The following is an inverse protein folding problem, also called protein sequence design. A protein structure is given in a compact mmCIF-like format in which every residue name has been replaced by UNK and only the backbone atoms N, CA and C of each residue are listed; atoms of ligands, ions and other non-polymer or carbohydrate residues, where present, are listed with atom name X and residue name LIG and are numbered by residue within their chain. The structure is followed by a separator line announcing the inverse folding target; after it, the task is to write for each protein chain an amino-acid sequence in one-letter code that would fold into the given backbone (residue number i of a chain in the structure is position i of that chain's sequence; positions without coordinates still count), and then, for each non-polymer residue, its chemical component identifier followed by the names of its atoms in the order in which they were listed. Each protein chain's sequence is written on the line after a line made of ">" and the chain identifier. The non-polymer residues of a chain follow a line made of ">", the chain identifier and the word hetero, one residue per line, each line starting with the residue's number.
data_IF_940568683482
#
_entry.id   IF_940568683482
#
_cell.length_a   1.000
_cell.length_b   1.000
_cell.length_c   1.000
_cell.angle_alpha   90.00
_cell.angle_beta   90.00
_cell.angle_gamma   90.00
#
_symmetry.space_group_name_H-M   'P 1'
#
loop_
_entity.id
_entity.type
_entity.pdbx_description
1 polymer ?
#
# COMPACT_ATOMS: atom_id res chain seq x y z
N UNK A 1 -23.96 60.83 -15.56
CA UNK A 1 -24.22 59.48 -14.58
C UNK A 1 -24.80 59.60 -13.73
N UNK A 2 -25.95 59.70 -12.30
CA UNK A 2 -26.06 60.48 -11.19
C UNK A 2 -25.35 59.26 -10.47
N UNK A 3 -24.45 59.21 -9.45
CA UNK A 3 -23.71 58.64 -8.65
C UNK A 3 -25.02 58.60 -7.82
N UNK A 4 -25.36 57.13 -7.97
CA UNK A 4 -26.56 56.37 -6.61
C UNK A 4 -25.64 57.31 -5.30
N UNK A 5 -26.59 57.34 -4.42
CA UNK A 5 -26.29 57.94 -2.76
C UNK A 5 -26.87 57.36 -1.91
N UNK A 6 -26.25 57.45 -0.44
CA UNK A 6 -27.27 56.59 0.53
C UNK A 6 -28.77 57.53 0.78
N UNK A 7 -28.43 58.70 0.42
CA UNK A 7 -29.49 59.92 0.81
C UNK A 7 -30.54 59.42 -0.05
N UNK A 8 -30.64 59.77 -1.82
CA UNK A 8 -30.91 59.42 -2.72
C UNK A 8 -31.95 58.05 -2.78
N UNK A 9 -31.04 57.02 -2.35
CA UNK A 9 -31.48 55.48 -1.81
C UNK A 9 -32.42 55.39 -1.26
N UNK A 10 -32.06 56.17 0.16
CA UNK A 10 -33.26 55.78 1.38
C UNK A 10 -34.50 56.60 0.96
N UNK A 11 -34.43 58.32 -0.11
CA UNK A 11 -35.85 58.48 -0.37
C UNK A 11 -36.09 57.86 -1.36
N UNK A 12 -35.76 57.17 -1.83
CA UNK A 12 -36.54 56.02 -3.14
C UNK A 12 -36.97 54.86 -2.42
N UNK A 13 -36.42 54.02 -1.36
CA UNK A 13 -37.02 53.28 -0.52
C UNK A 13 -38.24 53.40 0.34
N UNK A 14 -38.02 55.13 0.71
CA UNK A 14 -39.29 55.58 1.41
C UNK A 14 -40.59 55.46 0.41
N UNK A 15 -40.09 57.13 -0.83
CA UNK A 15 -41.52 57.04 -1.92
C UNK A 15 -42.16 55.51 -2.12
N UNK A 16 -41.15 54.34 -2.53
CA UNK A 16 -42.04 53.35 -3.21
C UNK A 16 -42.48 52.79 -1.68
N UNK A 17 -42.53 52.98 -0.69
CA UNK A 17 -43.39 52.60 0.54
C UNK A 17 -44.35 53.39 0.61
N UNK A 18 -44.52 54.46 0.06
CA UNK A 18 -45.75 55.42 0.24
C UNK A 18 -45.29 56.55 1.92
N UNK A 19 -44.48 56.49 1.97
CA UNK A 19 -44.24 56.81 3.43
C UNK A 19 -43.94 58.62 3.75
N UNK A 20 -44.19 59.15 4.13
CA UNK A 20 -43.52 60.39 4.64
C UNK A 20 -42.28 60.38 5.27
N UNK A 21 -41.62 61.24 5.29
CA UNK A 21 -40.45 61.81 6.42
C UNK A 21 -40.54 61.52 7.98
N UNK A 22 -41.92 62.21 8.24
CA UNK A 22 -42.41 62.11 9.26
C UNK A 22 -42.56 60.68 10.18
N UNK A 23 -43.43 59.46 9.27
CA UNK A 23 -43.47 58.43 9.45
C UNK A 23 -42.10 57.49 9.90
N UNK A 24 -40.83 57.83 8.59
CA UNK A 24 -40.10 56.70 9.01
C UNK A 24 -38.95 57.32 10.26
N UNK A 25 -39.29 59.16 10.40
CA UNK A 25 -38.32 59.49 11.94
C UNK A 25 -39.51 59.00 13.26
N UNK A 26 -40.84 58.76 12.87
CA UNK A 26 -41.25 58.47 14.31
C UNK A 26 -40.65 56.62 14.16
N UNK A 27 -40.92 56.12 13.39
CA UNK A 27 -40.53 54.54 13.64
C UNK A 27 -38.89 54.08 13.86
N UNK A 28 -37.99 55.41 13.79
CA UNK A 28 -36.79 55.30 13.87
C UNK A 28 -36.72 56.37 15.04
N UNK A 29 -37.37 56.23 15.83
CA UNK A 29 -37.23 57.44 17.17
C UNK A 29 -36.23 58.72 17.37
N UNK A 30 -35.69 59.39 15.62
CA UNK A 30 -35.38 60.50 15.52
C UNK A 30 -36.10 61.80 15.03
N UNK A 31 -35.74 63.08 14.61
CA UNK A 31 -36.63 63.86 14.22
C UNK A 31 -36.68 63.68 12.51
N UNK A 32 -37.52 64.50 12.14
CA UNK A 32 -37.73 64.67 11.11
C UNK A 32 -37.18 65.00 9.72
N UNK A 33 -36.11 66.38 10.45
CA UNK A 33 -35.29 66.82 10.07
C UNK A 33 -33.99 65.97 10.01
N UNK A 34 -33.41 65.04 10.95
CA UNK A 34 -32.86 64.18 10.57
C UNK A 34 -32.90 63.21 9.19
N UNK A 35 -34.00 62.59 9.07
CA UNK A 35 -34.12 61.73 7.93
C UNK A 35 -34.27 62.70 6.74
N UNK A 36 -34.27 64.05 6.68
CA UNK A 36 -34.36 64.90 5.56
C UNK A 36 -33.35 65.49 5.33
N UNK A 37 -32.32 65.60 6.69
CA UNK A 37 -30.50 65.43 6.07
C UNK A 37 -30.37 64.13 5.66
N UNK A 38 -30.98 63.58 6.18
CA UNK A 38 -30.31 61.53 5.47
C UNK A 38 -30.24 61.88 3.56
N UNK A 39 -31.84 62.06 3.45
CA UNK A 39 -32.12 61.73 2.11
C UNK A 39 -31.52 63.07 1.56
N UNK A 40 -31.18 63.88 1.66
CA UNK A 40 -30.33 65.35 1.13
C UNK A 40 -28.83 64.86 1.17
N UNK A 41 -28.11 63.73 1.44
CA UNK A 41 -26.66 63.88 1.52
C UNK A 41 -26.22 64.54 2.54
N UNK A 42 -26.87 65.52 3.49
CA UNK A 42 -26.36 66.48 4.32
C UNK A 42 -25.88 65.66 5.67
N UNK A 43 -25.79 64.49 5.82
CA UNK A 43 -25.66 63.76 6.97
C UNK A 43 -25.90 62.64 6.77
N UNK A 44 -25.34 61.43 7.49
CA UNK A 44 -25.20 60.09 6.89
C UNK A 44 -26.14 59.70 8.66
N UNK A 45 -27.09 58.40 8.13
CA UNK A 45 -27.26 57.18 9.38
C UNK A 45 -26.14 57.21 10.32
N UNK A 46 -26.55 57.30 11.85
CA UNK A 46 -25.44 56.36 12.59
C UNK A 46 -25.16 55.18 12.25
N UNK A 47 -24.08 54.61 12.09
CA UNK A 47 -24.01 53.10 11.93
C UNK A 47 -24.75 51.94 12.72
N UNK A 48 -25.19 52.61 13.94
CA UNK A 48 -25.83 51.86 15.03
C UNK A 48 -27.18 51.77 14.59
N UNK A 49 -28.02 52.47 13.51
CA UNK A 49 -29.06 53.08 12.67
C UNK A 49 -29.13 52.14 11.62
N UNK A 50 -28.29 51.63 10.76
CA UNK A 50 -28.02 51.01 9.81
C UNK A 50 -28.41 49.63 9.45
N UNK A 51 -28.91 48.92 11.04
CA UNK A 51 -29.96 47.45 11.06
C UNK A 51 -31.60 48.27 11.24
N UNK A 52 -31.80 48.87 12.07
CA UNK A 52 -33.28 49.75 12.02
C UNK A 52 -33.75 50.04 10.34
N UNK A 53 -32.90 50.84 9.61
CA UNK A 53 -33.15 51.21 8.08
C UNK A 53 -33.10 50.08 7.31
N UNK A 54 -32.45 49.41 7.79
CA UNK A 54 -32.38 48.09 6.81
C UNK A 54 -33.89 46.58 7.31
N UNK A 55 -34.13 46.62 8.35
CA UNK A 55 -35.27 46.24 9.07
C UNK A 55 -36.82 47.07 8.48
N UNK A 56 -36.57 48.53 8.46
CA UNK A 56 -37.61 49.40 8.14
C UNK A 56 -38.18 49.03 6.65
N UNK A 57 -36.87 49.16 5.64
CA UNK A 57 -37.10 49.05 4.21
C UNK A 57 -37.05 47.84 3.69
N UNK A 58 -37.13 46.27 4.75
CA UNK A 58 -37.13 45.28 4.03
C UNK A 58 -35.80 45.54 2.70
N UNK A 59 -34.12 45.71 3.25
CA UNK A 59 -33.20 45.93 2.59
C UNK A 59 -32.19 45.15 3.66
N UNK A 60 -30.87 45.00 2.96
CA UNK A 60 -29.68 44.71 3.78
C UNK A 60 -29.01 45.54 4.04
N UNK A 61 -28.09 45.69 4.86
CA UNK A 61 -27.68 46.27 5.74
C UNK A 61 -26.35 47.15 4.46
N UNK A 62 -25.91 46.21 3.21
CA UNK A 62 -25.18 45.99 2.30
C UNK A 62 -25.07 47.05 1.25
N UNK A 63 -27.30 46.66 0.61
CA UNK A 63 -27.71 47.83 -0.09
C UNK A 63 -27.78 49.21 0.14
N UNK A 64 -27.51 49.23 1.29
CA UNK A 64 -27.73 50.81 2.28
C UNK A 64 -26.52 51.44 1.98
N UNK A 65 -25.41 50.95 2.83
CA UNK A 65 -24.40 51.67 2.49
C UNK A 65 -23.88 51.55 0.78
N UNK A 66 -24.31 50.77 0.29
CA UNK A 66 -23.99 50.73 -1.40
C UNK A 66 -24.75 52.11 -1.78
N UNK A 67 -25.96 52.42 -1.51
CA UNK A 67 -26.96 53.45 -2.47
C UNK A 67 -27.73 52.76 -3.11
N UNK A 68 -27.50 51.42 -3.28
CA UNK A 68 -28.28 50.71 -4.53
C UNK A 68 -28.78 49.36 -4.32
N UNK A 69 -29.96 48.98 -4.74
CA UNK A 69 -30.86 47.43 -4.64
C UNK A 69 -29.42 46.46 -5.41
N UNK A 70 -29.68 45.26 -4.30
CA UNK A 70 -28.43 44.62 -5.05
C UNK A 70 -29.53 43.69 -5.68
N UNK A 71 -29.42 43.19 -6.67
CA UNK A 71 -30.21 41.99 -7.09
C UNK A 71 -30.33 40.33 -6.05
N UNK A 72 -31.11 40.49 -5.30
CA UNK A 72 -31.15 39.58 -4.06
C UNK A 72 -30.62 38.41 -4.71
N UNK A 73 -30.93 37.65 -5.81
CA UNK A 73 -30.62 36.34 -6.60
C UNK A 73 -29.33 36.57 -6.75
N UNK A 74 -28.40 37.38 -7.27
CA UNK A 74 -27.41 37.43 -7.63
C UNK A 74 -26.16 37.92 -6.50
N UNK A 75 -26.56 38.38 -5.22
CA UNK A 75 -25.91 38.73 -3.97
C UNK A 75 -25.84 37.44 -3.39
N UNK A 76 -27.01 36.37 -2.93
CA UNK A 76 -27.06 35.24 -2.79
C UNK A 76 -26.44 34.00 -3.31
N UNK A 77 -26.68 34.30 -4.89
CA UNK A 77 -25.58 33.58 -6.06
C UNK A 77 -24.16 33.35 -5.58
N UNK A 78 -23.73 34.68 -5.44
CA UNK A 78 -22.10 35.53 -5.62
C UNK A 78 -21.54 34.51 -4.04
N UNK A 79 -22.62 35.18 -3.10
CA UNK A 79 -21.96 34.60 -1.54
C UNK A 79 -22.01 32.65 -1.54
N UNK A 80 -23.39 32.24 -2.00
CA UNK A 80 -22.89 30.42 -2.04
C UNK A 80 -21.90 30.31 -3.04
N UNK A 81 -21.72 30.64 -3.99
CA UNK A 81 -20.39 30.73 -5.08
C UNK A 81 -19.13 30.47 -4.44
N UNK A 82 -19.09 31.41 -3.50
CA UNK A 82 -17.55 31.75 -2.70
C UNK A 82 -17.56 30.75 -1.70
N UNK A 83 -18.65 30.63 -0.64
CA UNK A 83 -18.74 29.52 0.13
C UNK A 83 -18.36 28.22 -0.48
N UNK A 84 -19.00 27.77 -1.68
CA UNK A 84 -18.38 26.64 -1.93
C UNK A 84 -17.13 26.41 -2.70
N UNK A 85 -16.48 27.30 -3.42
CA UNK A 85 -14.93 27.39 -3.59
C UNK A 85 -14.36 27.55 -2.13
N UNK A 86 -14.67 27.93 -1.40
CA UNK A 86 -13.71 27.88 -0.28
C UNK A 86 -13.49 26.38 0.53
N UNK A 87 -15.08 25.57 0.42
CA UNK A 87 -15.29 24.63 0.93
C UNK A 87 -14.32 23.56 0.27
N UNK A 88 -14.54 23.42 -1.16
CA UNK A 88 -13.95 23.08 -2.34
C UNK A 88 -12.22 22.75 -2.18
N UNK A 89 -11.69 24.37 -1.79
CA UNK A 89 -10.06 24.39 -1.36
C UNK A 89 -9.68 23.63 -0.42
N UNK A 90 -10.64 23.56 0.82
CA UNK A 90 -10.28 22.76 2.12
C UNK A 90 -10.47 21.72 2.12
N UNK A 91 -11.57 21.06 1.35
CA UNK A 91 -11.35 19.56 0.96
C UNK A 91 -9.90 19.55 0.10
N UNK A 92 -9.78 19.90 -0.78
CA UNK A 92 -8.84 19.92 -1.68
C UNK A 92 -7.39 19.87 -0.89
N UNK A 93 -7.41 20.16 0.50
CA UNK A 93 -6.25 20.23 1.05
C UNK A 93 -6.37 19.35 1.97
N UNK A 94 -6.98 18.94 2.33
CA UNK A 94 -7.41 17.94 3.17
C UNK A 94 -7.07 16.49 2.92
N UNK A 95 -7.51 16.51 1.18
CA UNK A 95 -7.35 15.45 0.83
C UNK A 95 -5.84 15.25 -0.01
N UNK A 96 -5.21 16.03 0.07
CA UNK A 96 -3.71 16.44 -0.64
C UNK A 96 -2.84 15.67 1.09
N UNK A 97 -3.22 16.79 2.17
CA UNK A 97 -2.55 15.85 3.11
C UNK A 97 -2.76 14.22 3.94
N UNK A 98 -4.11 14.13 3.33
CA UNK A 98 -4.47 12.89 3.65
C UNK A 98 -3.43 11.60 2.17
N UNK A 99 -3.48 11.98 1.44
CA UNK A 99 -2.82 11.55 0.78
C UNK A 99 -0.97 11.32 0.62
N UNK A 100 -0.23 12.41 1.11
CA UNK A 100 0.99 12.28 0.98
C UNK A 100 1.22 11.47 2.87
N UNK A 101 0.27 11.62 3.90
CA UNK A 101 0.13 10.82 4.93
C UNK A 101 0.27 9.34 4.89
N UNK A 102 -0.71 9.20 3.96
CA UNK A 102 -1.09 7.69 3.46
C UNK A 102 -0.33 7.26 2.80
N UNK A 103 0.58 7.71 1.67
CA UNK A 103 2.06 7.15 1.36
C UNK A 103 2.99 7.26 1.93
N UNK A 104 3.05 8.03 2.67
CA UNK A 104 3.84 8.33 4.19
C UNK A 104 4.36 6.53 4.85
N UNK A 105 2.67 6.53 5.48
CA UNK A 105 1.90 5.38 6.36
C UNK A 105 2.77 3.98 5.55
N UNK A 106 2.21 3.78 3.89
CA UNK A 106 3.01 2.88 3.18
C UNK A 106 4.44 2.78 3.16
N UNK A 107 5.27 3.93 3.07
CA UNK A 107 6.61 4.22 2.94
C UNK A 107 7.06 3.14 4.12
N UNK A 108 6.80 3.56 5.38
CA UNK A 108 7.07 3.34 6.56
C UNK A 108 7.03 1.81 7.08
N UNK A 109 5.87 1.11 6.35
CA UNK A 109 5.56 -0.14 6.57
C UNK A 109 6.67 -1.13 5.00
N UNK A 110 7.10 -0.34 4.31
CA UNK A 110 7.96 -1.30 2.83
C UNK A 110 9.48 -1.17 3.59
N UNK A 111 9.62 0.25 4.42
CA UNK A 111 11.03 0.46 4.75
C UNK A 111 11.08 -0.67 5.87
N UNK A 112 9.85 -0.87 6.63
CA UNK A 112 9.95 -1.68 7.79
C UNK A 112 10.66 -3.28 7.07
N UNK A 113 9.62 -3.88 5.87
CA UNK A 113 9.65 -4.97 5.74
C UNK A 113 11.27 -5.51 4.84
N UNK A 114 11.60 -4.42 4.66
CA UNK A 114 12.97 -4.57 4.11
C UNK A 114 13.81 -4.36 5.17
N UNK A 115 14.14 -3.81 6.18
CA UNK A 115 14.91 -3.46 7.20
C UNK A 115 15.23 -5.05 8.04
N UNK A 116 13.66 -5.85 7.67
CA UNK A 116 13.83 -6.98 8.79
C UNK A 116 14.36 -8.34 7.80
N UNK A 117 14.41 -8.22 5.91
CA UNK A 117 14.98 -9.04 5.52
C UNK A 117 16.95 -8.71 5.64
N UNK A 118 17.27 -7.57 5.74
CA UNK A 118 18.41 -6.65 5.74
C UNK A 118 19.18 -7.56 7.21
N UNK A 119 18.45 -7.24 8.37
CA UNK A 119 18.60 -7.63 9.98
C UNK A 119 18.52 -9.24 9.91
N UNK A 120 17.77 -9.42 8.65
CA UNK A 120 17.82 -11.30 9.08
C UNK A 120 18.97 -11.86 8.37
N UNK A 121 19.27 -11.26 7.21
CA UNK A 121 20.18 -12.05 6.29
C UNK A 121 21.64 -11.24 6.25
N UNK A 122 21.97 -10.01 6.82
CA UNK A 122 23.43 -9.01 6.97
C UNK A 122 23.62 -9.65 8.61
N UNK A 123 22.57 -10.07 9.74
CA UNK A 123 23.15 -9.63 10.98
C UNK A 123 23.07 -11.20 11.47
N UNK A 124 22.00 -12.45 10.81
CA UNK A 124 21.62 -13.58 10.55
C UNK A 124 21.08 -13.55 12.70
N UNK A 125 19.83 -12.40 12.50
CA UNK A 125 19.04 -11.89 13.81
C UNK A 125 17.43 -11.65 13.35
N UNK A 126 16.87 -13.16 12.80
CA UNK A 126 15.37 -12.80 12.88
C UNK A 126 14.31 -12.05 13.20
N UNK A 127 14.77 -12.73 14.58
CA UNK A 127 13.51 -12.16 15.62
C UNK A 127 13.66 -10.80 16.23
N UNK A 128 15.04 -9.72 15.76
CA UNK A 128 15.16 -8.89 16.04
C UNK A 128 14.85 -8.01 14.79
N UNK A 129 14.70 -8.01 13.81
CA UNK A 129 14.35 -7.48 12.52
C UNK A 129 12.87 -7.71 12.56
N UNK A 130 12.15 -9.10 12.86
CA UNK A 130 10.45 -9.14 13.46
C UNK A 130 10.64 -7.97 13.77
N UNK A 131 10.93 -7.02 15.46
CA UNK A 131 10.59 -6.22 16.20
C UNK A 131 10.90 -5.10 15.39
N UNK A 132 11.87 -4.65 14.70
CA UNK A 132 12.05 -3.33 14.02
C UNK A 132 10.94 -3.49 12.97
N UNK A 133 10.39 -4.48 12.02
CA UNK A 133 9.47 -4.67 10.77
C UNK A 133 7.97 -3.91 11.82
N UNK A 134 7.63 -4.74 13.33
CA UNK A 134 6.63 -4.62 13.91
C UNK A 134 6.41 -3.23 14.11
N UNK A 135 7.47 -2.60 15.13
CA UNK A 135 7.64 -1.30 15.48
C UNK A 135 7.46 -0.15 14.11
N UNK A 136 7.35 -0.25 12.97
CA UNK A 136 7.77 0.30 11.69
C UNK A 136 5.95 0.43 11.47
N UNK A 137 5.67 -1.31 11.28
CA UNK A 137 4.17 -1.01 10.63
C UNK A 137 3.49 -0.53 11.71
N UNK A 138 3.33 -0.46 13.16
CA UNK A 138 2.88 0.09 13.86
C UNK A 138 2.57 1.44 13.78
N UNK A 139 4.11 1.72 13.43
CA UNK A 139 3.69 3.86 13.30
C UNK A 139 3.24 3.92 11.77
N UNK A 140 3.59 3.08 10.65
CA UNK A 140 2.66 3.77 9.50
C UNK A 140 1.26 2.98 9.56
N UNK A 141 0.49 2.15 10.46
CA UNK A 141 -0.82 2.00 10.55
C UNK A 141 -1.10 3.14 11.54
N UNK A 142 -0.43 3.72 12.69
CA UNK A 142 -0.97 5.09 13.38
C UNK A 142 -0.98 6.51 12.24
N UNK A 143 0.31 6.84 11.19
CA UNK A 143 0.20 7.69 10.56
C UNK A 143 -1.52 7.55 9.82
N UNK A 144 -1.59 6.24 9.53
CA UNK A 144 -2.73 6.18 8.59
C UNK A 144 -3.81 6.42 9.18
N UNK A 145 -4.13 5.66 10.55
CA UNK A 145 -5.54 6.27 11.59
C UNK A 145 -5.69 7.95 10.98
N UNK A 146 -4.43 8.73 12.09
CA UNK A 146 -4.23 9.64 11.72
C UNK A 146 -4.87 10.31 10.28
N UNK A 147 -4.52 9.95 8.92
CA UNK A 147 -4.97 10.74 7.72
C UNK A 147 -6.15 10.41 7.83
N UNK A 148 -6.40 9.08 8.02
CA UNK A 148 -8.24 8.59 7.58
C UNK A 148 -9.19 9.79 8.32
N UNK A 149 -8.70 9.78 9.89
CA UNK A 149 -9.30 10.40 10.69
C UNK A 149 -9.28 12.14 10.58
N UNK A 150 -7.91 12.45 9.81
CA UNK A 150 -8.23 13.77 9.26
C UNK A 150 -8.80 14.15 7.92
N UNK A 151 -9.13 13.41 7.21
CA UNK A 151 -9.95 13.64 6.18
C UNK A 151 -11.34 13.32 6.39
N UNK A 152 -11.90 12.52 7.47
CA UNK A 152 -13.10 12.24 7.73
C UNK A 152 -14.15 12.96 8.35
N UNK A 153 -13.01 13.94 9.37
CA UNK A 153 -13.53 15.21 9.89
C UNK A 153 -14.21 16.41 9.01
N UNK A 154 -13.36 16.70 8.09
CA UNK A 154 -13.57 17.74 7.05
C UNK A 154 -15.20 17.12 6.23
N UNK A 155 -15.14 15.70 5.78
CA UNK A 155 -16.37 15.33 5.48
C UNK A 155 -17.54 15.08 6.15
N UNK A 156 -17.60 15.10 7.64
CA UNK A 156 -18.49 14.89 8.49
C UNK A 156 -19.74 15.90 8.72
N UNK A 157 -17.81 17.15 9.09
CA UNK A 157 -18.53 17.95 9.87
C UNK A 157 -18.85 19.36 9.24
N UNK A 158 -19.12 19.13 7.81
CA UNK A 158 -19.41 19.80 6.75
C UNK A 158 -21.09 19.46 5.73
N UNK A 159 -22.04 20.22 6.45
CA UNK A 159 -23.64 19.84 5.48
C UNK A 159 -23.64 20.01 4.23
N UNK A 160 -22.88 21.18 3.77
CA UNK A 160 -22.82 21.06 2.00
C UNK A 160 -21.76 20.24 1.69
N UNK A 161 -21.19 19.01 2.60
CA UNK A 161 -20.88 18.03 1.86
C UNK A 161 -21.97 16.41 2.12
N UNK A 162 -22.96 16.73 2.21
CA UNK A 162 -23.85 15.17 3.15
C UNK A 162 -23.87 14.27 1.38
N UNK A 163 -23.96 14.88 0.19
CA UNK A 163 -24.09 14.32 -0.80
C UNK A 163 -22.63 13.61 -1.01
N UNK A 164 -21.59 14.52 -0.69
CA UNK A 164 -20.09 13.62 -1.34
C UNK A 164 -19.61 12.57 0.01
N UNK A 165 -20.80 12.24 1.02
CA UNK A 165 -20.10 11.28 2.06
C UNK A 165 -20.14 9.59 1.41
N UNK A 166 -20.48 9.78 0.05
CA UNK A 166 -20.56 8.18 -0.48
C UNK A 166 -19.91 9.33 -2.31
N UNK A 167 -18.89 9.79 -2.44
CA UNK A 167 -18.26 10.80 -3.31
C UNK A 167 -17.40 10.10 -3.39
N UNK A 168 -16.35 10.16 -4.33
CA UNK A 168 -15.23 9.96 -5.23
C UNK A 168 -13.95 9.66 -4.05
N UNK A 169 -14.22 11.49 -3.06
CA UNK A 169 -12.92 11.11 -1.83
C UNK A 169 -13.10 10.03 -1.17
N UNK A 170 -14.28 9.65 -0.50
CA UNK A 170 -14.69 8.87 0.35
C UNK A 170 -14.05 7.07 0.00
N UNK A 171 -14.49 6.90 -1.07
CA UNK A 171 -14.07 5.73 -2.27
C UNK A 171 -12.39 6.24 -2.39
N UNK A 172 -11.51 7.05 -2.37
CA UNK A 172 -10.41 7.18 -2.26
C UNK A 172 -9.53 7.14 -1.14
N UNK A 173 -10.39 7.56 0.19
CA UNK A 173 -10.05 7.42 1.34
C UNK A 173 -9.86 5.60 1.81
N UNK A 174 -11.15 5.39 1.91
CA UNK A 174 -11.56 3.57 1.91
C UNK A 174 -10.40 2.72 0.92
N UNK A 175 -10.06 3.07 0.15
CA UNK A 175 -8.94 2.60 -0.61
C UNK A 175 -7.72 2.77 -0.28
N UNK A 176 -7.07 3.79 0.19
CA UNK A 176 -5.60 3.76 0.72
C UNK A 176 -6.03 3.05 2.39
N UNK A 177 -6.62 3.45 2.96
CA UNK A 177 -6.91 2.46 4.15
C UNK A 177 -6.89 0.64 4.13
N UNK A 178 -7.37 0.64 3.01
CA UNK A 178 -7.21 -0.93 2.78
C UNK A 178 -6.34 -1.17 1.99
N UNK A 179 -5.42 -0.41 1.57
CA UNK A 179 -4.02 -0.70 0.60
C UNK A 179 -2.87 -0.69 1.95
N UNK A 180 -2.66 0.35 3.07
CA UNK A 180 -2.14 0.10 3.90
C UNK A 180 -2.45 -1.01 5.23
N UNK A 181 -3.70 -1.29 5.02
CA UNK A 181 -3.34 -2.81 5.79
C UNK A 181 -3.49 -3.84 5.35
N UNK A 182 -3.50 -4.10 3.74
CA UNK A 182 -3.12 -4.82 3.19
C UNK A 182 -1.80 -5.15 2.92
N UNK A 183 -0.90 -3.99 2.87
CA UNK A 183 0.65 -4.14 3.08
C UNK A 183 1.19 -4.69 4.51
N UNK A 184 0.50 -3.93 5.40
CA UNK A 184 0.85 -4.54 6.91
C UNK A 184 0.55 -6.11 7.10
N UNK A 185 -0.57 -6.78 6.45
CA UNK A 185 -1.03 -7.92 6.77
C UNK A 185 0.13 -8.56 5.58
N UNK A 186 0.53 -8.56 4.30
CA UNK A 186 1.67 -8.83 3.69
C UNK A 186 3.12 -8.81 4.45
N UNK A 187 3.64 -7.90 5.03
CA UNK A 187 4.56 -7.55 5.96
C UNK A 187 4.44 -8.45 7.46
N UNK A 188 3.67 -8.62 7.59
CA UNK A 188 3.58 -9.73 8.49
C UNK A 188 3.81 -10.76 8.43
N UNK A 189 2.91 -11.61 7.52
CA UNK A 189 2.69 -12.54 6.72
C UNK A 189 4.03 -13.42 6.60
N UNK A 190 4.50 -12.26 5.50
CA UNK A 190 5.93 -12.91 4.60
C UNK A 190 6.94 -13.10 5.80
N UNK A 191 6.88 -12.07 6.91
CA UNK A 191 7.69 -12.10 7.98
C UNK A 191 7.88 -13.65 8.31
N UNK A 192 7.08 -14.41 8.52
CA UNK A 192 6.62 -15.44 9.59
C UNK A 192 7.73 -16.84 9.02
N UNK A 193 8.20 -16.79 7.85
CA UNK A 193 9.13 -17.96 7.76
C UNK A 193 10.08 -18.29 8.20
N UNK A 194 10.82 -16.86 8.61
CA UNK A 194 12.30 -16.21 8.50
C UNK A 194 12.33 -16.69 10.17
N UNK A 195 11.03 -16.60 11.04
CA UNK A 195 11.23 -16.74 12.77
C UNK A 195 10.54 -18.07 13.13
N UNK A 196 9.70 -18.57 11.99
CA UNK A 196 9.60 -20.25 12.46
C UNK A 196 10.27 -20.92 12.25
N UNK A 197 11.14 -21.41 10.73
CA UNK A 197 11.77 -21.77 10.68
C UNK A 197 13.43 -21.74 10.70
N UNK A 198 13.98 -22.53 11.06
CA UNK A 198 15.60 -22.30 11.55
C UNK A 198 16.12 -23.43 10.92
N UNK A 199 17.07 -23.38 9.97
CA UNK A 199 18.45 -24.25 9.71
C UNK A 199 19.12 -25.17 10.15
N UNK A 200 18.81 -26.27 10.61
CA UNK A 200 18.95 -27.34 11.77
C UNK A 200 20.82 -27.26 11.61
N UNK A 201 21.43 -26.77 10.71
CA UNK A 201 22.58 -27.15 10.17
C UNK A 201 23.41 -25.92 10.69
N UNK A 202 23.21 -24.72 11.34
CA UNK A 202 23.49 -24.00 12.14
C UNK A 202 23.19 -23.12 13.49
N UNK A 203 23.72 -23.14 14.33
CA UNK A 203 23.51 -22.07 15.41
C UNK A 203 23.64 -20.57 15.15
N UNK A 204 22.13 -20.31 15.40
CA UNK A 204 21.67 -18.67 14.65
C UNK A 204 21.65 -18.86 13.18
N UNK A 205 21.07 -19.99 12.64
CA UNK A 205 20.72 -20.14 11.49
C UNK A 205 19.23 -18.98 10.94
N UNK A 206 19.47 -17.96 9.67
CA UNK A 206 18.01 -17.49 9.32
C UNK A 206 17.45 -18.57 8.31
N UNK A 207 16.66 -18.88 7.78
CA UNK A 207 15.83 -19.73 6.85
C UNK A 207 17.09 -19.06 5.49
N UNK A 208 17.42 -20.59 4.71
CA UNK A 208 18.05 -19.84 3.45
C UNK A 208 17.44 -19.41 2.35
N UNK A 209 17.51 -18.17 1.65
CA UNK A 209 16.78 -17.52 1.28
C UNK A 209 15.66 -18.35 0.01
N UNK A 210 16.68 -19.30 -0.84
CA UNK A 210 16.00 -20.38 -1.67
C UNK A 210 15.12 -21.23 -0.90
N UNK A 211 15.03 -21.42 0.61
CA UNK A 211 14.32 -22.39 1.17
C UNK A 211 12.40 -21.39 1.23
N UNK A 212 12.74 -20.21 1.79
CA UNK A 212 12.19 -18.77 1.88
C UNK A 212 11.13 -18.61 0.74
N UNK A 213 12.22 -18.86 -0.23
CA UNK A 213 11.20 -18.48 -2.02
C UNK A 213 10.45 -19.46 -2.65
N UNK A 214 10.94 -20.81 -1.42
CA UNK A 214 10.25 -22.28 -1.92
C UNK A 214 8.57 -21.91 -0.99
N UNK A 215 8.89 -21.30 0.04
CA UNK A 215 7.32 -21.29 0.70
C UNK A 215 6.72 -20.25 0.45
N UNK A 216 7.09 -19.16 -0.13
CA UNK A 216 6.86 -17.78 -0.42
C UNK A 216 5.37 -17.99 -1.32
N UNK A 217 5.02 -18.73 -2.06
CA UNK A 217 3.48 -19.25 -3.03
C UNK A 217 2.44 -19.17 -2.02
N UNK A 218 2.91 -20.13 -0.44
CA UNK A 218 1.88 -20.51 0.68
C UNK A 218 1.64 -19.13 1.10
N UNK A 219 2.63 -18.03 1.40
CA UNK A 219 2.51 -17.55 2.33
C UNK A 219 2.10 -16.24 1.54
N UNK A 220 1.75 -15.87 0.54
CA UNK A 220 1.46 -15.36 -0.47
C UNK A 220 -0.29 -15.46 -0.39
N UNK A 221 -0.63 -17.00 -0.48
CA UNK A 221 -1.76 -17.02 -0.74
C UNK A 221 -2.77 -16.59 0.95
N UNK A 222 -1.60 -17.36 1.91
CA UNK A 222 -2.30 -16.83 3.39
C UNK A 222 -2.76 -15.27 3.87
N UNK A 223 -1.51 -14.37 3.28
CA UNK A 223 -1.51 -13.23 3.14
C UNK A 223 -2.69 -12.49 1.95
N UNK A 224 -2.93 -13.12 0.93
CA UNK A 224 -4.09 -12.66 0.26
C UNK A 224 -6.10 -13.22 1.47
N UNK A 225 -5.50 -14.24 1.98
CA UNK A 225 -7.09 -14.52 2.20
C UNK A 225 -6.92 -13.46 4.02
N UNK A 226 -5.94 -13.38 4.34
CA UNK A 226 -6.31 -12.60 5.68
C UNK A 226 -6.80 -10.89 5.29
N UNK A 227 -5.97 -10.62 4.37
CA UNK A 227 -6.48 -9.63 3.99
C UNK A 227 -7.85 -9.54 2.87
N UNK A 228 -8.26 -10.10 2.56
CA UNK A 228 -9.59 -10.43 1.97
C UNK A 228 -10.23 -10.49 2.95
N UNK A 229 -10.20 -11.09 4.26
CA UNK A 229 -11.50 -10.99 5.94
C UNK A 229 -10.84 -9.49 6.34
N UNK A 230 -9.94 -8.91 6.21
CA UNK A 230 -9.83 -7.65 6.62
C UNK A 230 -10.25 -6.48 5.91
N UNK A 231 -10.77 -7.02 4.03
CA UNK A 231 -10.76 -5.89 3.35
C UNK A 231 -12.62 -5.50 3.69
N UNK A 232 -12.97 -6.90 4.55
CA UNK A 232 -14.71 -7.34 4.61
C UNK A 232 -15.42 -5.85 6.37
N UNK A 233 -13.76 -5.57 7.34
CA UNK A 233 -14.19 -4.30 8.11
C UNK A 233 -14.10 -3.28 7.59
N UNK A 234 -12.90 -3.08 6.34
CA UNK A 234 -12.73 -1.50 6.00
C UNK A 234 -14.83 -1.39 4.93
N UNK A 235 -15.11 -2.38 4.29
CA UNK A 235 -16.41 -1.86 3.47
C UNK A 235 -17.63 -1.38 4.88
N UNK A 236 -17.19 -1.79 6.20
CA UNK A 236 -18.70 -1.53 6.93
C UNK A 236 -18.47 -0.09 6.96
N UNK A 237 -17.16 0.25 7.00
CA UNK A 237 -16.68 2.03 7.36
C UNK A 237 -17.20 2.88 6.71
N UNK A 238 -16.82 2.77 4.98
CA UNK A 238 -17.51 3.17 3.94
C UNK A 238 -18.35 3.05 2.83
N UNK A 239 -19.72 2.33 3.01
CA UNK A 239 -20.19 1.75 1.89
C UNK A 239 -20.14 2.62 0.49
N UNK A 240 -19.56 1.54 -1.08
CA UNK A 240 -20.07 2.31 -2.02
C UNK A 240 -20.95 2.05 -3.01
N UNK A 241 -20.92 2.52 -4.06
CA UNK A 241 -22.31 2.42 -4.92
C UNK A 241 -22.42 0.84 -5.53
N UNK A 242 -23.46 0.41 -5.92
CA UNK A 242 -23.82 -0.90 -5.96
C UNK A 242 -23.69 -1.40 -7.62
N UNK A 243 -23.38 0.05 -8.53
CA UNK A 243 -22.77 -0.05 -9.32
C UNK A 243 -21.14 -0.35 -10.29
N UNK A 244 -20.17 0.84 -9.09
CA UNK A 244 -18.72 0.26 -9.42
C UNK A 244 -18.34 -0.64 -8.14
N UNK A 245 -19.15 -1.09 -7.73
CA UNK A 245 -19.33 -2.89 -6.72
C UNK A 245 -19.07 -3.62 -7.63
N UNK A 246 -19.89 -3.73 -8.51
CA UNK A 246 -20.10 -5.13 -9.69
C UNK A 246 -18.94 -4.65 -10.78
N UNK A 247 -18.84 -3.94 -11.10
CA UNK A 247 -17.33 -3.29 -12.42
C UNK A 247 -16.11 -4.10 -11.46
N UNK A 248 -15.55 -3.64 -10.18
CA UNK A 248 -14.76 -3.47 -9.73
C UNK A 248 -14.33 -5.09 -9.14
N UNK A 249 -15.35 -5.73 -8.71
CA UNK A 249 -15.78 -7.03 -8.20
C UNK A 249 -15.18 -7.80 -9.58
N UNK A 250 -15.46 -7.92 -10.76
CA UNK A 250 -15.75 -8.71 -11.63
C UNK A 250 -14.03 -8.24 -12.63
N UNK A 251 -13.55 -7.24 -12.30
CA UNK A 251 -11.91 -6.58 -12.40
C UNK A 251 -11.14 -7.46 -11.67
N UNK A 252 -11.28 -7.50 -10.22
CA UNK A 252 -10.19 -8.10 -9.38
C UNK A 252 -10.70 -9.88 -9.43
N UNK A 253 -11.35 -10.30 -10.01
CA UNK A 253 -11.48 -11.77 -9.81
C UNK A 253 -11.17 -12.19 -11.07
N UNK A 254 -11.17 -11.59 -12.16
CA UNK A 254 -10.30 -12.05 -13.18
C UNK A 254 -8.68 -11.86 -13.32
N UNK A 255 -8.45 -10.54 -12.31
CA UNK A 255 -6.79 -10.23 -12.15
C UNK A 255 -6.29 -11.61 -10.83
N UNK A 256 -7.34 -11.94 -10.02
CA UNK A 256 -6.75 -12.66 -9.32
C UNK A 256 -6.77 -14.26 -9.85
N UNK A 257 -7.32 -14.59 -11.10
CA UNK A 257 -7.57 -16.11 -12.04
C UNK A 257 -5.99 -15.48 -12.38
N UNK A 258 -5.58 -14.22 -13.36
CA UNK A 258 -4.46 -14.23 -14.34
C UNK A 258 -3.11 -14.86 -12.76
N UNK A 259 -3.12 -13.86 -11.50
CA UNK A 259 -2.10 -14.03 -10.57
C UNK A 259 -2.05 -15.32 -10.26
N UNK A 260 -2.95 -16.03 -9.84
CA UNK A 260 -2.97 -17.49 -9.63
C UNK A 260 -2.45 -18.46 -10.90
N UNK A 261 -2.99 -17.95 -11.94
CA UNK A 261 -2.41 -18.72 -13.17
C UNK A 261 -1.07 -19.13 -13.27
N UNK A 262 -0.30 -17.51 -13.32
CA UNK A 262 0.99 -17.27 -13.13
C UNK A 262 1.64 -17.79 -12.33
N UNK A 263 0.62 -17.86 -10.89
CA UNK A 263 1.66 -18.32 -9.82
C UNK A 263 1.74 -19.63 -9.70
N UNK A 264 0.81 -20.50 -10.69
CA UNK A 264 0.84 -21.80 -10.59
C UNK A 264 1.85 -22.14 -11.86
N UNK A 265 1.96 -21.23 -12.49
CA UNK A 265 2.30 -21.83 -14.17
C UNK A 265 3.72 -21.50 -13.88
N UNK A 266 4.40 -20.46 -12.94
CA UNK A 266 5.78 -20.10 -12.32
C UNK A 266 6.12 -21.36 -11.78
N UNK A 267 5.03 -21.93 -10.42
CA UNK A 267 5.72 -22.70 -9.73
C UNK A 267 5.86 -24.27 -10.12
N UNK A 268 5.12 -24.51 -11.53
CA UNK A 268 5.03 -25.89 -12.08
C UNK A 268 6.54 -25.32 -13.04
N UNK A 269 6.90 -24.32 -13.35
CA UNK A 269 8.16 -24.28 -14.76
C UNK A 269 9.50 -24.14 -13.73
N UNK A 270 9.22 -23.52 -12.21
CA UNK A 270 10.28 -24.17 -11.30
C UNK A 270 10.62 -25.84 -10.64
N UNK A 271 9.50 -26.27 -10.13
CA UNK A 271 9.79 -27.51 -10.12
C UNK A 271 10.33 -28.64 -11.45
N UNK A 272 9.77 -27.92 -12.61
CA UNK A 272 10.03 -28.93 -13.67
C UNK A 272 11.75 -28.17 -14.10
N UNK A 273 12.36 -27.20 -14.13
CA UNK A 273 13.67 -26.44 -14.21
C UNK A 273 14.67 -27.22 -12.89
N UNK A 274 13.90 -27.79 -12.12
CA UNK A 274 15.18 -28.09 -11.07
C UNK A 274 15.06 -29.63 -11.08
N UNK A 275 13.84 -30.10 -11.27
CA UNK A 275 13.59 -31.60 -11.50
C UNK A 275 14.84 -31.64 -12.99
N UNK A 276 14.74 -31.31 -13.93
CA UNK A 276 15.83 -31.34 -15.23
C UNK A 276 17.41 -31.26 -14.84
N UNK A 277 17.41 -29.71 -13.96
CA UNK A 277 18.74 -29.94 -13.06
C UNK A 277 19.02 -31.10 -11.98
N UNK A 278 18.40 -31.35 -11.54
CA UNK A 278 18.34 -32.61 -10.67
C UNK A 278 18.91 -33.89 -11.40
N UNK A 279 18.63 -34.09 -13.15
CA UNK A 279 19.14 -35.33 -13.45
C UNK A 279 20.13 -35.53 -12.87
N UNK A 280 20.28 -37.08 -12.47
CA UNK A 280 21.47 -37.81 -11.99
C UNK A 280 22.78 -37.78 -13.50
N UNK A 281 23.62 -37.29 -13.52
CA UNK A 281 24.87 -37.57 -14.56
C UNK A 281 25.41 -38.83 -14.21
N UNK A 282 25.84 -39.35 -15.37
CA UNK A 282 26.36 -40.78 -15.45
C UNK A 282 27.73 -40.71 -15.46
N UNK A 283 28.16 -41.47 -15.11
CA UNK A 283 29.83 -42.32 -15.38
C UNK A 283 29.86 -43.54 -15.73
N UNK A 284 29.99 -43.29 -17.47
CA UNK A 284 30.20 -44.11 -18.47
C UNK A 284 31.55 -44.93 -17.87
N UNK A 285 31.59 -46.42 -18.14
CA UNK A 285 32.39 -47.21 -18.18
C UNK A 285 32.53 -48.25 -19.28
N UNK A 286 34.00 -48.25 -19.75
CA UNK A 286 34.16 -48.88 -20.98
C UNK A 286 34.47 -50.22 -21.14
N UNK A 287 34.24 -50.93 -19.82
CA UNK A 287 34.48 -52.48 -19.35
C UNK A 287 33.55 -53.00 -18.07
N UNK A 288 32.78 -53.83 -17.94
CA UNK A 288 32.35 -53.99 -16.62
C UNK A 288 33.76 -54.61 -15.19
N UNK A 289 34.64 -55.16 -15.97
CA UNK A 289 36.39 -55.01 -15.04
C UNK A 289 36.01 -53.26 -14.47
N UNK A 290 36.37 -52.39 -15.17
CA UNK A 290 36.66 -51.10 -14.96
C UNK A 290 34.98 -50.24 -14.13
N UNK A 291 34.36 -51.10 -14.02
CA UNK A 291 32.97 -50.38 -13.47
C UNK A 291 33.27 -51.62 -11.91
N UNK A 292 33.46 -52.60 -12.03
CA UNK A 292 33.01 -53.09 -10.85
C UNK A 292 34.52 -52.77 -9.93
N UNK A 293 35.51 -52.27 -10.63
CA UNK A 293 36.89 -51.86 -9.72
C UNK A 293 36.34 -50.64 -9.00
N UNK A 294 35.61 -49.63 -10.30
CA UNK A 294 35.03 -48.61 -8.98
C UNK A 294 34.09 -48.97 -8.05
N UNK A 295 32.98 -49.80 -7.80
CA UNK A 295 32.21 -50.50 -7.33
C UNK A 295 33.02 -50.72 -6.14
N UNK A 296 34.30 -51.71 -5.84
CA UNK A 296 34.53 -52.68 -4.82
C UNK A 296 35.52 -50.99 -4.10
N UNK A 297 35.98 -50.21 -4.74
CA UNK A 297 36.49 -48.93 -4.05
C UNK A 297 35.31 -48.17 -3.37
N UNK A 298 34.31 -47.93 -3.91
CA UNK A 298 33.21 -47.05 -3.47
C UNK A 298 32.30 -48.00 -2.20
N UNK A 299 32.35 -49.43 -1.93
CA UNK A 299 32.08 -50.40 -0.93
C UNK A 299 33.15 -49.88 0.18
N UNK A 300 34.44 -50.19 -0.54
CA UNK A 300 35.49 -50.08 0.50
C UNK A 300 35.56 -48.35 1.40
N UNK A 301 35.51 -47.92 0.78
CA UNK A 301 35.06 -45.90 1.16
C UNK A 301 33.94 -46.24 2.47
N UNK A 302 32.59 -46.46 1.91
CA UNK A 302 31.34 -46.44 2.91
C UNK A 302 31.63 -47.33 3.96
N UNK A 303 32.02 -48.59 3.93
CA UNK A 303 32.81 -49.04 4.82
C UNK A 303 33.89 -48.77 5.73
N UNK A 304 34.53 -47.73 5.40
CA UNK A 304 36.00 -47.00 6.51
C UNK A 304 35.43 -45.84 6.53
N UNK A 305 34.29 -45.30 5.98
CA UNK A 305 33.82 -43.95 6.31
C UNK A 305 32.45 -44.42 7.67
N UNK A 306 32.10 -45.54 7.31
CA UNK A 306 31.52 -45.82 8.87
C UNK A 306 31.84 -45.91 9.55
N UNK A 307 33.27 -47.10 9.57
CA UNK A 307 34.21 -47.16 10.92
C UNK A 307 34.61 -46.01 11.53
N UNK A 308 35.07 -44.58 10.76
CA UNK A 308 35.78 -43.48 10.99
C UNK A 308 34.40 -42.80 11.74
N UNK A 309 33.54 -42.74 11.21
CA UNK A 309 32.29 -41.85 11.92
C UNK A 309 31.94 -42.73 13.49
N UNK A 310 31.93 -44.04 13.52
CA UNK A 310 31.69 -45.07 14.54
C UNK A 310 32.94 -44.59 15.94
N UNK A 311 34.17 -44.40 15.71
CA UNK A 311 35.14 -43.99 16.41
C UNK A 311 35.68 -42.71 16.50
N UNK A 312 34.90 -41.75 16.00
CA UNK A 312 34.92 -40.20 16.06
C UNK A 312 36.21 -39.61 15.56
N UNK A 313 36.45 -40.17 14.46
CA UNK A 313 37.91 -39.72 13.64
C UNK A 313 37.22 -38.35 13.02
N UNK A 314 38.24 -37.60 12.58
CA UNK A 314 37.92 -35.85 12.17
C UNK A 314 37.46 -35.88 10.63
N UNK A 315 36.88 -35.51 10.04
CA UNK A 315 36.11 -35.78 8.83
C UNK A 315 36.85 -34.06 7.77
N UNK A 316 37.96 -34.66 6.85
CA UNK A 316 38.55 -33.47 5.84
C UNK A 316 38.53 -34.05 5.22
N UNK A 317 38.51 -32.54 3.77
CA UNK A 317 38.59 -32.86 2.55
C UNK A 317 40.07 -33.31 1.90
N UNK A 318 39.71 -34.14 0.86
CA UNK A 318 40.94 -34.15 0.34
C UNK A 318 42.66 -33.46 0.13
N UNK A 319 43.76 -33.24 0.18
CA UNK A 319 44.22 -32.21 0.53
C UNK A 319 44.40 -31.12 1.73
N UNK A 320 43.81 -31.27 2.50
CA UNK A 320 43.60 -30.32 3.84
C UNK A 320 44.36 -30.98 4.90
N UNK A 321 45.47 -30.02 5.63
CA UNK A 321 46.42 -30.56 6.58
C UNK A 321 45.85 -30.16 7.88
N UNK A 322 45.55 -31.18 8.50
CA UNK A 322 45.19 -30.89 9.91
C UNK A 322 46.24 -31.65 10.86
N UNK A 323 46.64 -29.92 11.72
CA UNK A 323 47.92 -30.52 12.86
C UNK A 323 47.48 -31.25 13.83
N UNK A 324 48.40 -32.17 13.90
CA UNK A 324 48.33 -33.04 15.37
C UNK A 324 48.09 -34.30 15.18
N UNK A 325 48.51 -35.35 16.18
CA UNK A 325 48.16 -36.70 15.67
C UNK A 325 46.54 -37.32 16.20
N UNK A 326 45.54 -36.98 15.48
CA UNK A 326 44.24 -36.49 15.45
C UNK A 326 44.19 -38.35 14.07
N UNK A 327 43.02 -39.20 14.32
CA UNK A 327 42.57 -39.91 13.26
C UNK A 327 41.80 -39.11 12.18
N UNK A 328 42.29 -38.92 11.15
CA UNK A 328 41.66 -38.52 9.96
C UNK A 328 41.18 -39.17 8.95
N UNK A 329 39.85 -39.19 8.70
CA UNK A 329 38.88 -39.78 7.56
C UNK A 329 39.19 -38.51 6.38
N UNK A 330 39.84 -38.50 5.25
CA UNK A 330 39.55 -38.07 3.61
C UNK A 330 38.39 -38.51 2.78
N UNK A 331 37.99 -37.62 2.85
CA UNK A 331 36.43 -37.35 1.83
C UNK A 331 36.58 -37.44 0.45
N UNK A 332 36.46 -38.77 0.14
CA UNK A 332 36.37 -38.76 -1.65
C UNK A 332 35.31 -38.02 -2.34
N UNK A 333 35.63 -37.03 -3.03
CA UNK A 333 34.59 -36.12 -3.19
C UNK A 333 33.78 -37.11 -4.49
N UNK A 334 34.78 -37.61 -5.10
CA UNK A 334 33.89 -38.32 -6.27
C UNK A 334 33.30 -39.79 -5.92
N UNK A 335 33.60 -40.24 -5.02
CA UNK A 335 32.70 -41.57 -4.15
C UNK A 335 31.74 -40.91 -3.62
N UNK A 336 31.86 -39.95 -3.14
CA UNK A 336 30.54 -39.10 -2.41
C UNK A 336 29.05 -38.61 -3.08
N UNK A 337 29.63 -38.82 -4.44
CA UNK A 337 28.35 -38.28 -5.20
C UNK A 337 27.50 -39.28 -5.94
N UNK A 338 28.01 -41.01 -5.26
CA UNK A 338 27.18 -42.03 -6.29
C UNK A 338 25.92 -42.13 -5.68
N UNK A 339 25.13 -42.33 -6.30
CA UNK A 339 23.69 -42.40 -6.00
C UNK A 339 22.89 -43.92 -5.90
N UNK A 340 23.42 -44.44 -7.45
CA UNK A 340 23.08 -45.87 -7.96
C UNK A 340 24.02 -46.27 -8.77
N UNK A 341 23.58 -47.96 -9.90
CA UNK A 341 24.61 -48.25 -10.65
C UNK A 341 23.79 -48.75 -11.49
N UNK A 342 23.68 -48.96 -12.62
CA UNK A 342 23.48 -49.95 -13.49
C UNK A 342 24.30 -50.90 -14.40
N UNK A 343 24.27 -52.06 -13.78
CA UNK A 343 25.89 -53.07 -14.43
C UNK A 343 25.26 -53.73 -15.69
N UNK A 344 24.15 -53.30 -16.54
CA UNK A 344 23.81 -53.53 -17.71
C UNK A 344 24.21 -52.15 -18.53
N UNK A 345 23.90 -51.34 -18.07
CA UNK A 345 24.41 -50.24 -19.01
C UNK A 345 26.03 -49.74 -18.81
N UNK A 346 26.63 -50.01 -17.85
CA UNK A 346 27.70 -50.09 -17.74
C UNK A 346 27.93 -48.22 -16.65
N UNK A 347 26.86 -48.23 -16.38
CA UNK A 347 26.88 -46.40 -15.74
C UNK A 347 26.74 -46.90 -14.48
N UNK A 348 27.80 -45.60 -13.48
CA UNK A 348 27.18 -45.17 -12.18
C UNK A 348 26.48 -43.75 -12.49
N UNK A 349 25.24 -43.58 -11.46
CA UNK A 349 24.35 -42.89 -11.32
C UNK A 349 24.97 -41.59 -10.40
N UNK A 350 25.56 -40.53 -10.72
CA UNK A 350 26.00 -39.47 -9.91
C UNK A 350 25.20 -37.95 -9.62
N UNK A 351 25.42 -37.37 -7.92
CA UNK A 351 24.67 -36.72 -8.16
C UNK A 351 25.74 -35.32 -8.05
N UNK A 352 25.83 -34.66 -9.47
CA UNK A 352 26.64 -33.56 -9.54
C UNK A 352 25.91 -32.08 -8.85
N UNK A 353 26.56 -32.05 -7.48
CA UNK A 353 26.46 -30.72 -6.85
C UNK A 353 26.60 -29.81 -7.28
N UNK A 354 26.08 -29.90 -8.50
CA UNK A 354 25.88 -28.28 -9.32
C UNK A 354 25.35 -27.00 -8.69
N UNK A 355 25.94 -26.73 -7.02
CA UNK A 355 24.89 -25.35 -6.64
C UNK A 355 25.14 -24.35 -8.02
N UNK A 356 26.14 -24.45 -8.66
CA UNK A 356 26.06 -23.49 -9.66
C UNK A 356 24.95 -23.19 -10.52
N UNK A 357 24.76 -24.83 -11.37
CA UNK A 357 23.70 -24.42 -12.28
C UNK A 357 22.21 -24.15 -11.61
N UNK A 358 21.45 -25.08 -10.13
CA UNK A 358 20.86 -24.68 -9.37
C UNK A 358 20.95 -23.19 -8.83
N UNK A 359 21.60 -22.55 -8.28
CA UNK A 359 22.22 -20.97 -8.35
C UNK A 359 21.69 -20.40 -9.72
N UNK A 360 22.24 -20.69 -11.12
CA UNK A 360 21.72 -20.26 -11.99
C UNK A 360 20.15 -20.42 -12.91
N UNK A 361 19.69 -21.20 -12.35
CA UNK A 361 18.00 -21.49 -12.24
C UNK A 361 17.71 -20.68 -11.34
N UNK A 362 18.10 -20.53 -10.10
CA UNK A 362 17.12 -19.51 -9.28
C UNK A 362 17.46 -17.98 -9.26
N UNK A 363 18.29 -17.85 -9.68
CA UNK A 363 18.78 -16.70 -10.06
C UNK A 363 17.73 -15.88 -11.61
N UNK A 364 17.65 -16.69 -12.86
CA UNK A 364 17.09 -17.10 -13.66
C UNK A 364 15.24 -16.75 -13.01
N UNK A 365 15.33 -17.84 -12.18
CA UNK A 365 13.81 -17.76 -12.25
C UNK A 365 13.67 -16.69 -11.21
N UNK A 366 14.04 -15.92 -10.33
CA UNK A 366 13.90 -14.73 -9.60
C UNK A 366 13.88 -13.12 -10.73
N UNK A 367 14.49 -13.33 -11.53
CA UNK A 367 14.52 -12.45 -12.45
C UNK A 367 13.58 -12.25 -13.37
N UNK A 368 12.50 -13.82 -13.67
CA UNK A 368 11.40 -14.07 -14.55
C UNK A 368 10.11 -13.53 -13.79
N UNK A 369 10.36 -14.54 -12.62
CA UNK A 369 9.27 -13.53 -11.14
C UNK A 369 8.96 -11.89 -10.90
N UNK A 370 9.91 -11.69 -10.93
CA UNK A 370 10.14 -9.71 -11.07
C UNK A 370 9.53 -9.24 -12.73
N UNK A 371 9.91 -9.87 -13.54
CA UNK A 371 9.59 -9.44 -14.86
C UNK A 371 8.03 -9.70 -15.30
N UNK A 372 7.36 -10.78 -14.73
CA UNK A 372 6.45 -10.91 -14.45
C UNK A 372 5.53 -10.06 -13.48
N UNK A 373 5.98 -9.94 -12.52
CA UNK A 373 4.96 -9.06 -11.57
C UNK A 373 5.06 -7.81 -11.71
N UNK A 374 5.94 -7.24 -12.71
CA UNK A 374 5.98 -5.77 -13.10
C UNK A 374 5.12 -5.69 -14.33
N UNK A 375 4.62 -6.73 -15.34
CA UNK A 375 3.68 -6.63 -16.18
C UNK A 375 2.84 -6.71 -16.01
N UNK A 376 2.19 -7.65 -15.26
CA UNK A 376 0.92 -7.45 -14.51
C UNK A 376 0.76 -6.64 -13.69
N UNK A 377 1.35 -6.21 -12.66
CA UNK A 377 1.28 -4.75 -12.40
C UNK A 377 0.63 -3.53 -13.19
N UNK A 378 1.72 -3.35 -14.27
CA UNK A 378 1.96 -2.11 -15.86
C UNK A 378 0.46 -2.50 -15.71
N UNK A 379 0.32 -3.51 -16.35
CA UNK A 379 -1.49 -4.10 -17.65
C UNK A 379 -2.68 -3.50 -16.33
N UNK A 380 -2.52 -4.31 -15.20
CA UNK A 380 -3.58 -3.83 -14.22
C UNK A 380 -3.54 -2.37 -13.80
N UNK A 381 -2.66 -1.70 -13.45
CA UNK A 381 -2.56 0.14 -13.42
C UNK A 381 -3.24 0.78 -14.93
N UNK A 382 -3.13 0.44 -16.31
CA UNK A 382 -3.21 0.46 -17.06
C UNK A 382 -4.72 0.48 -17.15
N UNK A 383 -5.39 -1.04 -17.30
CA UNK A 383 -6.66 -1.11 -17.61
C UNK A 383 -7.48 -0.26 -16.36
N UNK A 384 -7.10 0.13 -15.31
CA UNK A 384 -7.55 0.67 -14.24
C UNK A 384 -8.02 2.27 -14.38
N UNK A 385 -6.80 2.56 -15.00
CA UNK A 385 -6.67 4.26 -15.30
C UNK A 385 -7.44 4.31 -16.37
N UNK A 386 -7.98 3.68 -17.69
CA UNK A 386 -9.27 3.78 -18.30
C UNK A 386 -10.44 3.76 -17.43
N UNK A 387 -10.72 2.83 -16.91
CA UNK A 387 -11.85 2.63 -16.10
C UNK A 387 -12.18 3.73 -14.95
N UNK A 388 -10.85 4.69 -14.91
CA UNK A 388 -11.24 5.90 -13.94
C UNK A 388 -11.44 7.47 -15.08
N UNK A 389 -11.54 7.11 -16.19
CA UNK A 389 -11.58 8.06 -17.34
C UNK A 389 -13.19 7.92 -18.00
N UNK A 390 -13.34 6.43 -17.58
CA UNK A 390 -14.84 6.35 -18.17
C UNK A 390 -15.59 6.68 -17.14
#
# INVERSE_FOLDING_TARGET
>A
MTKNSIGSFLAALRKARGMTQQEVADRLNVSNKTVSKWERDEGYPEITMIPALAELFDVTADEILRGERLAREESVEKATAKAGKQLRFLLNRAMTRFKNLSYAAMALIFTGFNAMLTISYAAYRPVIGLGVMLALTAAGGMVQMIAVNGALSVLRDNELLEEEKHGPQAVSIARHARTTLTMAVFTVVLSLPLVIYNDPHFVSSVLRFGDYLRLLPWFLLLAAALSALGAGIVRRVAPLNAEARRQRKALNKKFAVILLAVAVGTGIGYVGARHWAALPDSIKFASREEMNRFLDKYIQYKHQKELARSQGWIFADEGEYIPGDFQVFYVQHRLEKVVGWDREKLEVYTVEKNATQASAVDQVFAALCCVELAVIGAIYLRKRGKLAKQ
#
